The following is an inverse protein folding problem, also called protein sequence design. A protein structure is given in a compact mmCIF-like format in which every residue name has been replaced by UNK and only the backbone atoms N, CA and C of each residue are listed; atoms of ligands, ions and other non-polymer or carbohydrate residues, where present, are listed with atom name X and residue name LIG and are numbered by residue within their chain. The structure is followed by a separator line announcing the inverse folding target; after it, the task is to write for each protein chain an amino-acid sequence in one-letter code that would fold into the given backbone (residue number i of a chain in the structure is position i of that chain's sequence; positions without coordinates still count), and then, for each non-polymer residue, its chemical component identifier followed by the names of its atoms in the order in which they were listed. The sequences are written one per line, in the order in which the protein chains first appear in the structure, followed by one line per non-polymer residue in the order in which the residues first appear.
data_IF_874013601818
#
_entry.id   IF_874013601818
#
_cell.length_a   1.000
_cell.length_b   1.000
_cell.length_c   1.000
_cell.angle_alpha   90.00
_cell.angle_beta   90.00
_cell.angle_gamma   90.00
#
_symmetry.space_group_name_H-M   'P 1'
#
loop_
_entity.id
_entity.type
_entity.pdbx_description
1 polymer ?
#
# COMPACT_ATOMS: atom_id res chain seq x y z
N UNK A 1 4.62 11.39 13.77
CA UNK A 1 5.45 10.72 12.85
C UNK A 1 6.50 11.87 12.69
N UNK A 2 7.84 11.96 12.57
CA UNK A 2 9.00 12.39 12.19
C UNK A 2 8.45 12.97 9.82
N UNK A 3 8.75 14.17 9.92
CA UNK A 3 9.10 14.03 8.28
C UNK A 3 10.40 13.81 8.47
N UNK A 4 10.78 12.41 7.66
CA UNK A 4 11.60 12.06 7.13
C UNK A 4 11.61 12.36 5.94
N UNK A 5 12.53 13.69 5.86
CA UNK A 5 13.06 14.49 4.53
C UNK A 5 13.52 13.25 3.44
N UNK A 6 13.17 13.14 2.34
CA UNK A 6 13.43 12.58 1.35
C UNK A 6 15.06 12.95 0.76
N UNK A 7 15.77 11.88 1.13
CA UNK A 7 17.06 12.44 0.72
C UNK A 7 17.31 12.91 -0.66
N UNK A 8 17.82 13.91 -0.98
CA UNK A 8 17.98 15.22 -1.97
C UNK A 8 18.83 14.14 -2.98
N UNK A 9 18.14 13.35 -4.01
CA UNK A 9 18.91 12.10 -4.93
C UNK A 9 20.19 13.36 -6.14
N UNK A 10 21.51 13.39 -5.52
CA UNK A 10 22.47 13.99 -6.18
C UNK A 10 22.45 13.25 -7.32
N UNK A 11 22.39 13.47 -8.48
CA UNK A 11 22.60 13.19 -9.89
C UNK A 11 24.26 12.74 -10.28
N UNK A 12 24.53 11.53 -9.97
CA UNK A 12 25.86 10.84 -10.04
C UNK A 12 25.80 10.40 -11.91
N UNK A 13 26.59 11.73 -12.59
CA UNK A 13 26.53 10.82 -14.19
C UNK A 13 27.98 9.60 -14.35
N UNK A 14 27.54 8.51 -14.33
CA UNK A 14 28.06 7.46 -15.13
C UNK A 14 28.17 7.99 -16.55
N UNK A 15 29.91 7.01 -16.98
CA UNK A 15 29.42 7.08 -18.52
C UNK A 15 28.56 6.02 -19.05
N UNK A 16 28.37 4.58 -18.43
CA UNK A 16 26.69 3.52 -18.74
C UNK A 16 26.07 4.84 -18.77
N UNK A 17 25.65 5.78 -17.63
CA UNK A 17 24.33 6.20 -17.33
C UNK A 17 23.91 7.48 -18.72
N UNK A 18 25.11 7.95 -19.46
CA UNK A 18 25.44 8.97 -20.15
C UNK A 18 25.28 7.99 -21.59
N UNK A 19 25.16 7.20 -21.99
CA UNK A 19 24.74 6.54 -23.24
C UNK A 19 23.69 5.68 -23.21
N UNK A 20 23.11 5.19 -21.68
CA UNK A 20 21.96 5.36 -21.56
C UNK A 20 21.20 6.94 -22.23
N UNK A 21 21.00 7.62 -21.79
CA UNK A 21 20.24 8.52 -21.83
C UNK A 21 20.49 8.90 -23.08
N UNK A 22 21.56 8.93 -23.85
CA UNK A 22 22.02 9.02 -25.13
C UNK A 22 21.21 8.58 -26.04
N UNK A 23 21.34 7.26 -26.16
CA UNK A 23 20.06 6.07 -26.64
C UNK A 23 18.59 6.23 -26.40
N UNK A 24 18.14 6.55 -25.11
CA UNK A 24 16.81 7.43 -25.02
C UNK A 24 16.61 8.27 -25.63
N UNK A 25 17.10 9.35 -25.87
CA UNK A 25 16.89 10.68 -26.64
C UNK A 25 17.36 10.67 -28.14
N UNK A 26 18.04 9.16 -28.87
CA UNK A 26 18.31 8.92 -29.67
C UNK A 26 16.37 8.23 -30.76
N UNK A 27 16.29 7.12 -29.30
CA UNK A 27 15.09 6.30 -29.87
C UNK A 27 13.77 7.32 -29.79
N UNK A 28 13.08 7.78 -28.40
CA UNK A 28 12.11 8.67 -27.97
C UNK A 28 11.85 9.38 -29.09
N UNK A 29 13.11 10.68 -29.59
CA UNK A 29 12.75 11.90 -29.94
C UNK A 29 12.26 12.85 -29.05
N UNK A 30 13.21 13.31 -28.08
CA UNK A 30 12.35 13.77 -26.69
C UNK A 30 12.80 15.21 -26.70
N UNK A 31 11.57 15.91 -26.92
CA UNK A 31 11.91 17.43 -27.31
C UNK A 31 11.15 18.51 -25.84
N UNK A 32 10.58 17.49 -25.05
CA UNK A 32 9.76 17.92 -24.27
C UNK A 32 9.72 17.59 -22.33
N UNK A 33 9.20 17.63 -21.25
CA UNK A 33 9.50 16.92 -20.37
C UNK A 33 8.27 16.05 -20.45
N UNK A 34 7.42 16.28 -21.49
CA UNK A 34 6.01 15.13 -21.14
C UNK A 34 6.46 13.70 -22.26
N UNK A 35 7.65 14.27 -23.46
CA UNK A 35 7.94 13.09 -23.93
C UNK A 35 8.40 12.66 -23.13
N UNK A 36 9.55 12.80 -22.27
CA UNK A 36 10.55 12.05 -20.99
C UNK A 36 9.75 11.29 -20.72
N UNK A 37 8.05 11.46 -19.87
CA UNK A 37 7.33 10.55 -19.10
C UNK A 37 6.75 9.52 -20.34
N UNK A 38 6.34 10.13 -21.52
CA UNK A 38 5.52 8.83 -22.38
C UNK A 38 6.89 7.57 -22.69
N UNK A 39 8.14 7.92 -23.07
CA UNK A 39 9.59 7.21 -22.54
C UNK A 39 9.81 5.96 -21.45
N UNK A 40 9.67 7.08 -20.46
CA UNK A 40 9.68 7.05 -19.39
C UNK A 40 8.27 5.18 -18.78
N UNK A 41 7.33 5.21 -19.84
CA UNK A 41 5.92 4.54 -19.28
C UNK A 41 6.41 3.30 -20.56
N UNK A 42 6.87 3.44 -21.92
CA UNK A 42 7.20 2.80 -22.45
C UNK A 42 8.23 1.92 -22.19
N UNK A 43 9.55 2.55 -21.70
CA UNK A 43 10.69 1.40 -21.18
C UNK A 43 9.79 0.74 -19.68
N UNK A 44 9.31 1.09 -18.69
CA UNK A 44 8.54 0.52 -17.70
C UNK A 44 8.16 -0.77 -18.44
N UNK A 45 7.27 -0.70 -19.33
CA UNK A 45 6.32 -1.47 -20.05
C UNK A 45 7.26 -2.57 -20.40
N UNK A 46 8.01 -1.99 -21.41
CA UNK A 46 8.98 -3.00 -22.30
C UNK A 46 9.60 -4.00 -20.85
N UNK A 47 10.48 -2.96 -20.21
CA UNK A 47 11.06 -3.79 -19.34
C UNK A 47 10.26 -5.13 -18.33
N UNK A 48 9.25 -4.64 -17.87
CA UNK A 48 8.49 -5.80 -17.44
C UNK A 48 7.87 -6.89 -18.28
N UNK A 49 7.48 -6.58 -19.43
CA UNK A 49 7.27 -7.40 -20.55
C UNK A 49 8.61 -8.36 -21.05
N UNK A 50 9.66 -7.62 -20.79
CA UNK A 50 10.97 -8.49 -20.98
C UNK A 50 11.13 -9.69 -20.03
N UNK A 51 11.42 -9.35 -18.79
CA UNK A 51 10.94 -9.92 -17.34
C UNK A 51 10.30 -11.17 -17.51
N UNK A 52 8.65 -11.14 -17.99
CA UNK A 52 8.02 -11.72 -17.83
C UNK A 52 7.57 -12.90 -19.10
N UNK A 53 8.95 -12.08 -20.60
CA UNK A 53 9.76 -13.10 -21.17
C UNK A 53 10.12 -14.18 -20.43
N UNK A 54 11.51 -13.85 -19.46
CA UNK A 54 12.12 -14.67 -19.31
C UNK A 54 11.83 -15.39 -18.09
N UNK A 55 10.71 -14.76 -17.19
CA UNK A 55 9.92 -15.92 -16.11
C UNK A 55 9.24 -16.86 -17.12
N UNK A 56 8.60 -17.16 -18.41
CA UNK A 56 7.99 -17.87 -19.11
C UNK A 56 9.43 -18.85 -19.79
N UNK A 57 10.53 -18.42 -20.17
CA UNK A 57 11.14 -19.21 -20.39
C UNK A 57 11.89 -20.05 -19.81
N UNK A 58 12.29 -19.83 -17.93
CA UNK A 58 12.36 -19.90 -17.01
C UNK A 58 11.29 -21.39 -16.41
N UNK A 59 9.69 -21.41 -16.72
CA UNK A 59 8.90 -21.59 -16.61
C UNK A 59 8.94 -23.58 -17.09
N UNK A 60 8.72 -23.22 -18.86
CA UNK A 60 8.81 -24.01 -19.93
C UNK A 60 10.25 -24.45 -20.11
N UNK A 61 11.32 -24.13 -19.66
CA UNK A 61 12.43 -24.50 -19.51
C UNK A 61 13.48 -24.48 -20.77
N UNK A 62 12.44 -24.00 -21.67
CA UNK A 62 12.87 -23.59 -23.08
C UNK A 62 12.70 -22.09 -24.26
N UNK A 63 13.05 -21.43 -24.75
CA UNK A 63 13.13 -20.24 -25.13
C UNK A 63 11.85 -20.16 -26.24
N UNK A 64 11.79 -18.79 -26.75
CA UNK A 64 10.52 -18.67 -27.76
C UNK A 64 11.36 -19.49 -29.17
N UNK A 65 10.03 -20.04 -29.87
CA UNK A 65 10.62 -21.23 -30.90
C UNK A 65 11.63 -22.18 -30.53
N UNK A 66 12.32 -22.18 -29.92
CA UNK A 66 13.10 -23.11 -29.70
C UNK A 66 12.01 -24.62 -29.76
N UNK A 67 12.72 -25.76 -30.20
CA UNK A 67 12.22 -27.21 -30.05
C UNK A 67 12.61 -27.69 -28.72
N UNK A 68 11.26 -28.23 -28.15
CA UNK A 68 11.18 -28.53 -27.13
C UNK A 68 10.45 -29.90 -26.78
N UNK A 69 10.54 -30.64 -26.02
CA UNK A 69 10.31 -32.04 -25.86
C UNK A 69 9.15 -32.11 -24.92
N UNK A 70 8.81 -30.72 -24.14
CA UNK A 70 8.10 -29.97 -22.85
C UNK A 70 6.52 -30.48 -23.76
N UNK A 71 5.90 -30.90 -22.87
CA UNK A 71 4.21 -31.20 -23.14
C UNK A 71 3.21 -29.92 -23.10
N UNK A 72 4.02 -29.02 -22.33
CA UNK A 72 3.51 -27.65 -21.92
C UNK A 72 4.08 -26.62 -23.47
N UNK A 73 3.22 -25.53 -23.85
CA UNK A 73 3.88 -24.63 -24.74
C UNK A 73 3.36 -23.19 -24.78
N UNK A 74 3.55 -21.83 -25.25
CA UNK A 74 3.71 -21.00 -25.39
C UNK A 74 2.37 -20.72 -26.36
N UNK A 75 1.62 -20.32 -25.31
CA UNK A 75 -0.11 -19.93 -26.29
C UNK A 75 -0.06 -18.65 -26.69
N UNK A 76 0.69 -17.60 -27.05
CA UNK A 76 0.52 -16.17 -27.12
C UNK A 76 0.55 -15.80 -26.22
N UNK A 77 -0.26 -13.99 -25.94
CA UNK A 77 -0.44 -13.35 -24.97
C UNK A 77 -1.33 -12.47 -24.57
N UNK A 78 -1.84 -12.17 -23.30
CA UNK A 78 -2.95 -11.81 -23.00
C UNK A 78 -2.60 -10.00 -22.73
N UNK A 79 -3.45 -9.39 -22.97
CA UNK A 79 -3.12 -8.01 -22.75
C UNK A 79 -3.42 -7.95 -21.27
N UNK A 80 -2.77 -6.53 -21.02
CA UNK A 80 -3.22 -5.85 -19.31
C UNK A 80 -2.68 -4.69 -19.26
N UNK A 81 -3.63 -3.88 -18.76
CA UNK A 81 -3.07 -2.44 -18.64
C UNK A 81 -2.98 -2.71 -16.91
N UNK A 82 -1.93 -1.66 -16.61
CA UNK A 82 -1.19 -1.81 -15.22
C UNK A 82 -1.19 -0.21 -15.10
N UNK A 83 -1.32 -0.17 -13.41
CA UNK A 83 -1.27 1.16 -13.34
C UNK A 83 -0.19 1.24 -12.68
N UNK A 84 0.53 2.73 -13.00
CA UNK A 84 2.11 2.73 -12.07
C UNK A 84 2.06 4.21 -11.71
N UNK A 85 3.19 4.85 -10.93
CA UNK A 85 3.69 6.15 -10.73
C UNK A 85 3.46 7.14 -11.86
N UNK A 86 3.75 6.58 -13.06
CA UNK A 86 4.08 7.50 -14.41
C UNK A 86 2.42 7.50 -15.52
N UNK A 87 1.57 6.95 -14.80
CA UNK A 87 0.41 6.42 -15.01
C UNK A 87 0.26 5.13 -15.37
N UNK A 88 -0.61 5.00 -16.59
CA UNK A 88 -1.43 3.84 -16.92
C UNK A 88 -0.30 3.23 -18.51
N UNK A 89 -0.11 2.27 -18.27
CA UNK A 89 0.81 1.23 -19.11
C UNK A 89 -0.10 0.10 -20.00
N UNK A 90 -0.21 0.01 -20.74
CA UNK A 90 -0.67 -1.42 -21.58
C UNK A 90 0.58 -2.30 -21.61
N UNK A 91 0.73 -3.45 -21.17
CA UNK A 91 1.51 -4.56 -21.45
C UNK A 91 0.77 -5.74 -21.89
N UNK A 92 1.53 -7.05 -22.59
CA UNK A 92 1.15 -8.26 -23.42
C UNK A 92 1.88 -9.38 -22.36
N UNK A 93 1.25 -9.78 -21.76
CA UNK A 93 1.39 -11.21 -20.55
C UNK A 93 1.71 -12.31 -21.19
N UNK A 94 2.53 -13.04 -21.30
CA UNK A 94 2.77 -14.41 -22.02
C UNK A 94 1.79 -15.14 -21.74
N UNK A 95 1.42 -16.39 -22.25
CA UNK A 95 0.31 -17.44 -21.79
C UNK A 95 1.07 -18.66 -22.11
N UNK A 96 0.68 -19.60 -20.99
CA UNK A 96 1.09 -21.44 -21.44
C UNK A 96 -0.04 -21.94 -21.56
N UNK A 97 -0.17 -23.06 -22.53
CA UNK A 97 -1.58 -23.06 -22.84
C UNK A 97 -1.95 -24.11 -22.00
N UNK A 98 -1.29 -24.92 -21.08
CA UNK A 98 -1.67 -25.66 -19.76
C UNK A 98 -2.19 -24.81 -18.27
N UNK A 99 -1.74 -23.61 -18.81
CA UNK A 99 -2.21 -22.56 -17.98
C UNK A 99 -1.45 -22.57 -16.26
N UNK A 100 -1.06 -22.97 -16.63
CA UNK A 100 0.15 -23.44 -15.17
C UNK A 100 1.58 -22.33 -14.93
N UNK A 101 1.41 -21.35 -15.84
CA UNK A 101 2.26 -20.15 -15.34
C UNK A 101 2.03 -19.27 -14.23
N UNK A 102 2.74 -18.98 -13.41
CA UNK A 102 2.10 -18.12 -12.30
C UNK A 102 3.02 -17.07 -11.86
N UNK A 103 3.11 -15.32 -13.14
CA UNK A 103 3.91 -14.50 -13.07
C UNK A 103 4.24 -14.21 -11.87
N UNK A 104 5.62 -13.53 -11.41
CA UNK A 104 6.07 -12.86 -9.91
C UNK A 104 6.07 -11.69 -10.54
N UNK A 105 6.60 -10.63 -11.12
CA UNK A 105 7.09 -9.96 -11.77
C UNK A 105 5.67 -9.07 -11.49
N UNK A 106 4.17 -9.44 -12.35
CA UNK A 106 3.07 -8.81 -12.15
C UNK A 106 1.97 -10.18 -11.69
N UNK A 107 1.89 -10.49 -10.87
CA UNK A 107 0.92 -11.24 -10.31
C UNK A 107 -0.58 -11.04 -11.13
N UNK A 108 -0.68 -12.78 -11.10
CA UNK A 108 -2.28 -12.95 -11.71
C UNK A 108 -2.99 -11.56 -11.16
N UNK A 109 -4.05 -11.14 -12.04
CA UNK A 109 -4.94 -9.73 -11.16
C UNK A 109 -4.58 -8.63 -11.00
N UNK A 110 -3.26 -8.98 -10.42
CA UNK A 110 -3.15 -7.39 -10.00
C UNK A 110 -2.83 -6.50 -10.95
N UNK A 111 -3.26 -5.44 -11.03
CA UNK A 111 -3.13 -4.01 -11.93
C UNK A 111 -2.78 -3.07 -11.22
N UNK A 112 -2.23 -2.86 -10.18
CA UNK A 112 -1.87 -1.68 -9.30
C UNK A 112 0.14 -1.98 -8.97
N UNK A 113 0.91 -1.32 -9.73
CA UNK A 113 2.29 -1.05 -9.24
C UNK A 113 2.91 0.19 -8.59
N UNK A 114 1.56 1.28 -8.76
CA UNK A 114 2.53 2.94 -8.36
C UNK A 114 2.88 3.12 -7.05
N UNK A 115 2.87 1.83 -6.33
CA UNK A 115 3.46 1.91 -4.47
C UNK A 115 2.08 3.12 -3.97
N UNK A 116 1.31 3.12 -4.49
CA UNK A 116 0.18 4.27 -4.21
C UNK A 116 -0.42 4.44 -3.03
N UNK A 117 -0.43 3.01 -2.55
CA UNK A 117 -1.54 2.33 -1.09
C UNK A 117 -1.07 3.36 -0.19
N UNK A 118 0.22 3.62 0.07
CA UNK A 118 0.49 4.55 1.43
C UNK A 118 0.56 5.88 0.96
N UNK A 119 0.19 6.74 0.01
CA UNK A 119 -0.38 7.85 -0.81
C UNK A 119 -1.55 7.69 0.26
N UNK A 120 -2.20 7.10 -0.75
CA UNK A 120 -3.62 7.10 -0.06
C UNK A 120 -4.03 6.97 1.36
N UNK A 121 -3.39 6.15 1.89
CA UNK A 121 -4.01 6.00 3.33
C UNK A 121 -3.01 7.24 3.81
N UNK A 122 -2.13 7.73 3.84
CA UNK A 122 -2.26 9.04 4.12
C UNK A 122 -2.71 10.46 3.91
N UNK A 123 -3.73 10.25 2.51
CA UNK A 123 -4.45 11.68 2.30
C UNK A 123 -5.67 10.76 3.20
N UNK A 124 -6.51 9.98 3.01
CA UNK A 124 -7.25 9.27 4.41
C UNK A 124 -7.11 10.05 5.87
N UNK A 125 -5.96 9.58 5.67
CA UNK A 125 -5.57 10.06 7.33
C UNK A 125 -5.43 11.47 7.73
N UNK A 126 -5.52 12.32 6.57
CA UNK A 126 -5.69 13.79 6.80
C UNK A 126 -6.83 14.15 6.27
N UNK A 127 -7.96 13.33 6.24
CA UNK A 127 -9.28 13.91 6.21
C UNK A 127 -10.12 14.18 4.95
N UNK A 128 -9.00 13.54 3.81
CA UNK A 128 -9.80 13.34 2.82
C UNK A 128 -11.00 12.44 2.78
N UNK A 129 -11.76 12.31 1.60
CA UNK A 129 -12.84 12.00 1.42
C UNK A 129 -12.24 10.62 0.23
N UNK A 130 -13.31 9.88 0.43
CA UNK A 130 -12.68 8.83 -0.71
C UNK A 130 -13.02 9.31 -1.88
N UNK A 131 -14.10 9.90 -2.27
CA UNK A 131 -13.87 10.55 -3.41
C UNK A 131 -13.09 11.71 -4.10
N UNK A 132 -12.54 12.53 -2.49
CA UNK A 132 -11.91 14.01 -3.12
C UNK A 132 -10.05 13.31 -3.91
N UNK A 133 -9.69 11.84 -2.69
CA UNK A 133 -8.61 10.95 -3.29
C UNK A 133 -8.50 10.02 -4.41
N UNK A 134 -9.88 10.27 -4.83
CA UNK A 134 -10.14 9.16 -6.18
C UNK A 134 -9.58 10.53 -7.30
N UNK A 135 -10.71 11.65 -7.34
CA UNK A 135 -10.10 13.32 -7.91
C UNK A 135 -8.95 12.82 -8.02
N UNK A 136 -7.94 13.30 -6.78
CA UNK A 136 -6.57 13.74 -6.66
C UNK A 136 -5.48 12.60 -7.24
N UNK A 137 -5.78 11.28 -7.20
CA UNK A 137 -5.16 10.15 -8.13
C UNK A 137 -5.58 10.49 -9.46
N UNK A 138 -6.77 10.88 -9.64
CA UNK A 138 -6.86 10.68 -11.44
C UNK A 138 -5.82 12.24 -11.96
N UNK A 139 -5.89 13.34 -11.09
CA UNK A 139 -5.24 14.22 -11.43
C UNK A 139 -3.78 14.29 -11.64
N UNK A 140 -3.12 13.73 -10.55
CA UNK A 140 -1.67 13.44 -10.28
C UNK A 140 -1.03 12.66 -11.21
N UNK A 141 -1.99 11.56 -11.45
CA UNK A 141 -1.41 9.97 -12.34
C UNK A 141 -2.26 9.31 -13.34
N UNK A 142 -3.31 10.19 -13.63
CA UNK A 142 -3.74 10.10 -15.04
C UNK A 142 -4.82 8.42 -15.12
N UNK A 143 -5.02 8.11 -14.08
CA UNK A 143 -5.78 6.72 -13.64
C UNK A 143 -6.79 6.96 -12.81
N UNK A 144 -8.16 6.35 -13.16
CA UNK A 144 -9.04 6.75 -12.30
C UNK A 144 -8.97 5.11 -11.39
N UNK A 145 -9.06 6.10 -9.94
CA UNK A 145 -8.95 5.34 -8.39
C UNK A 145 -10.16 5.07 -8.25
N UNK A 146 -10.94 3.59 -8.27
CA UNK A 146 -12.86 3.89 -7.57
C UNK A 146 -12.53 4.06 -5.98
N UNK A 147 -13.87 4.44 -5.78
CA UNK A 147 -13.92 4.71 -4.20
C UNK A 147 -13.80 3.44 -3.48
N UNK A 148 -14.37 2.44 -4.05
CA UNK A 148 -14.13 0.75 -3.56
C UNK A 148 -12.82 0.39 -3.52
N UNK A 149 -11.83 0.76 -4.21
CA UNK A 149 -10.46 0.71 -4.38
C UNK A 149 -10.09 1.69 -3.34
N UNK A 150 -9.92 2.85 -2.98
CA UNK A 150 -9.72 3.43 -1.91
C UNK A 150 -9.66 3.01 -0.72
N UNK A 151 -11.08 2.47 -0.75
CA UNK A 151 -11.57 1.94 0.50
C UNK A 151 -10.88 0.45 1.10
N UNK A 152 -10.66 -0.69 -0.25
CA UNK A 152 -10.02 -1.53 -0.20
C UNK A 152 -8.46 -1.47 0.19
N UNK A 153 -7.86 -0.59 0.43
CA UNK A 153 -6.63 0.24 0.14
C UNK A 153 -6.26 0.54 1.66
N UNK A 154 -7.32 1.35 1.92
CA UNK A 154 -7.32 1.92 3.37
C UNK A 154 -7.69 0.39 4.70
N UNK A 155 -8.69 -1.06 4.32
CA UNK A 155 -9.03 -2.01 4.69
C UNK A 155 -7.57 -2.62 4.89
N UNK A 156 -6.33 -2.36 4.44
CA UNK A 156 -5.13 -3.07 4.50
C UNK A 156 -4.54 -3.03 5.52
N UNK A 157 -5.18 -1.60 6.28
CA UNK A 157 -4.50 -1.23 7.72
C UNK A 157 -4.65 -1.54 9.10
N UNK A 158 -6.14 -2.24 8.73
CA UNK A 158 -6.56 -3.24 9.47
C UNK A 158 -6.06 -4.02 10.72
N UNK A 159 -5.72 -4.91 10.12
CA UNK A 159 -4.74 -5.99 11.03
C UNK A 159 -3.95 -5.30 11.46
N UNK A 160 -2.71 -3.91 11.35
CA UNK A 160 -1.75 -2.79 12.05
C UNK A 160 -2.60 -2.32 12.99
N UNK A 161 -4.05 -1.80 12.96
CA UNK A 161 -5.16 -1.13 13.79
C UNK A 161 -5.14 -2.23 15.15
N UNK A 162 -5.49 -3.09 14.76
CA UNK A 162 -5.35 -4.62 15.80
C UNK A 162 -4.36 -4.69 16.23
N UNK A 163 -3.38 -4.93 15.59
CA UNK A 163 -1.77 -5.08 16.11
C UNK A 163 -1.43 -3.83 17.51
N UNK A 164 -1.71 -2.51 16.73
CA UNK A 164 -1.79 -1.69 17.93
C UNK A 164 -2.38 -1.76 18.74
N UNK A 165 -3.93 -1.75 18.76
CA UNK A 165 -4.67 -2.15 20.18
C UNK A 165 -4.51 -3.06 20.96
N UNK A 166 -3.64 -3.75 20.90
CA UNK A 166 -3.22 -5.43 21.56
C UNK A 166 -1.90 -5.30 22.00
N UNK A 167 -0.98 -3.94 21.65
CA UNK A 167 0.47 -3.54 21.73
C UNK A 167 0.21 -3.63 23.33
N UNK A 168 1.92 -4.29 23.88
CA UNK A 168 2.31 -3.95 24.69
C UNK A 168 2.42 -2.64 25.24
N UNK A 169 1.81 -2.32 26.80
CA UNK A 169 2.00 -0.96 27.17
C UNK A 169 2.93 -1.35 28.65
N UNK A 170 3.38 -0.33 28.86
CA UNK A 170 4.34 -0.25 30.15
C UNK A 170 3.93 -0.37 31.11
N UNK A 171 4.38 -0.67 32.38
CA UNK A 171 4.00 -1.25 33.78
C UNK A 171 3.13 -0.19 34.67
N UNK A 172 3.65 0.82 34.33
CA UNK A 172 3.08 2.23 34.89
C UNK A 172 2.94 3.55 34.45
N UNK A 173 1.84 3.87 34.46
CA UNK A 173 1.45 5.22 33.70
C UNK A 173 0.53 6.25 35.35
N UNK A 174 1.86 7.07 35.10
CA UNK A 174 1.28 7.75 36.50
C UNK A 174 -0.01 9.11 36.76
N UNK A 175 -0.29 9.48 35.52
CA UNK A 175 -1.21 10.17 34.73
C UNK A 175 -1.94 9.09 33.99
N UNK A 176 -3.25 9.26 33.93
CA UNK A 176 -4.01 8.80 33.02
C UNK A 176 -5.69 9.67 32.90
N UNK A 177 -5.48 9.97 31.06
CA UNK A 177 -6.87 10.53 31.03
C UNK A 177 -8.07 10.09 30.00
N UNK A 178 -9.37 10.59 30.24
CA UNK A 178 -10.35 9.70 28.76
C UNK A 178 -10.88 11.05 28.67
N UNK A 179 -11.13 10.68 27.10
CA UNK A 179 -11.27 11.82 26.76
C UNK A 179 -12.54 10.97 25.55
N UNK A 180 -13.96 11.58 25.14
CA UNK A 180 -15.13 10.72 24.49
C UNK A 180 -15.43 12.03 23.47
N UNK A 181 -15.36 11.43 22.27
CA UNK A 181 -15.87 12.19 20.98
C UNK A 181 -16.91 11.77 20.33
N UNK A 182 -18.37 12.50 20.26
CA UNK A 182 -19.15 11.82 20.08
C UNK A 182 -19.23 11.75 18.22
N UNK A 183 -19.71 10.88 17.53
CA UNK A 183 -20.00 10.76 16.45
C UNK A 183 -20.72 10.14 15.92
N UNK A 184 -21.69 10.45 14.27
CA UNK A 184 -22.73 9.63 14.18
C UNK A 184 -22.04 9.01 13.38
N UNK A 185 -22.82 7.52 13.37
CA UNK A 185 -22.51 6.52 12.24
C UNK A 185 -24.11 5.68 11.92
N UNK A 186 -23.99 5.64 10.19
CA UNK A 186 -25.16 4.85 9.91
C UNK A 186 -24.98 3.88 9.48
N UNK A 187 -25.47 2.63 10.46
CA UNK A 187 -25.84 1.10 10.27
C UNK A 187 -27.09 0.65 10.39
N UNK A 188 -27.30 0.12 8.58
CA UNK A 188 -29.02 -0.51 8.43
C UNK A 188 -29.58 0.84 7.87
N UNK A 189 -29.23 2.25 7.42
CA UNK A 189 -30.03 3.22 7.18
C UNK A 189 -30.71 3.78 8.81
N UNK A 190 -30.20 3.35 9.86
CA UNK A 190 -30.11 3.97 11.20
C UNK A 190 -29.35 4.76 11.42
N UNK A 191 -28.96 6.13 11.86
CA UNK A 191 -28.17 6.59 11.99
C UNK A 191 -28.43 7.23 14.05
N UNK A 192 -27.03 6.40 14.63
CA UNK A 192 -26.86 6.04 15.91
C UNK A 192 -25.96 6.92 16.34
N UNK A 193 -25.63 7.61 17.41
CA UNK A 193 -24.28 8.47 18.24
C UNK A 193 -23.84 7.84 18.70
N UNK A 194 -22.29 7.05 17.94
CA UNK A 194 -21.41 6.54 19.18
C UNK A 194 -20.39 7.91 19.51
N UNK A 195 -19.92 6.87 20.82
CA UNK A 195 -18.63 7.61 21.37
C UNK A 195 -17.36 6.77 20.98
N UNK A 196 -16.39 7.43 21.14
CA UNK A 196 -15.02 7.05 20.77
C UNK A 196 -14.57 7.65 21.98
N UNK A 197 -13.95 6.52 23.04
CA UNK A 197 -13.55 7.49 24.14
C UNK A 197 -11.43 6.79 23.57
N UNK A 198 -11.11 7.93 24.13
CA UNK A 198 -9.62 7.54 23.81
C UNK A 198 -9.04 7.72 25.41
N UNK A 199 -8.05 7.07 25.28
CA UNK A 199 -7.27 6.67 26.55
C UNK A 199 -5.86 6.90 26.78
N UNK A 200 -5.16 8.24 27.39
CA UNK A 200 -4.00 9.05 27.11
C UNK A 200 -3.47 8.65 28.62
N UNK A 201 -1.95 7.91 28.62
CA UNK A 201 -1.33 7.91 29.95
C UNK A 201 -0.18 8.69 29.52
N UNK A 202 0.44 9.18 30.82
CA UNK A 202 1.93 9.98 30.90
C UNK A 202 2.74 8.83 31.33
N UNK A 203 3.39 8.38 30.87
CA UNK A 203 5.02 7.08 31.18
C UNK A 203 5.61 7.99 31.89
N UNK A 204 6.21 7.09 32.88
CA UNK A 204 7.71 7.21 33.91
C UNK A 204 8.38 8.41 33.06
N UNK A 205 8.77 8.66 31.97
CA UNK A 205 9.51 9.75 31.11
C UNK A 205 8.68 10.89 31.16
N UNK A 206 7.50 10.98 31.51
CA UNK A 206 7.03 11.94 31.23
C UNK A 206 6.36 12.33 29.76
N UNK A 207 6.48 11.18 28.93
CA UNK A 207 5.49 11.18 27.73
C UNK A 207 4.07 10.45 27.55
N UNK A 208 3.51 11.43 26.64
CA UNK A 208 2.50 10.98 26.66
C UNK A 208 2.40 10.46 25.13
N UNK A 209 1.46 9.18 25.45
CA UNK A 209 0.79 8.38 24.97
C UNK A 209 -0.56 8.16 24.54
N UNK A 210 -1.02 7.22 23.52
CA UNK A 210 -2.32 7.50 23.55
C UNK A 210 -2.43 5.44 23.69
N UNK A 211 -3.35 5.30 24.83
CA UNK A 211 -3.04 4.04 25.38
C UNK A 211 -3.92 2.75 24.53
N UNK A 212 -5.32 3.33 24.55
CA UNK A 212 -6.27 2.54 23.44
C UNK A 212 -7.33 3.71 22.93
N UNK A 213 -8.52 3.27 21.73
CA UNK A 213 -9.69 4.06 21.30
C UNK A 213 -10.54 2.97 20.93
N UNK A 214 -11.47 3.10 22.02
CA UNK A 214 -12.47 2.37 21.79
C UNK A 214 -14.11 2.78 21.26
N UNK A 215 -14.47 2.04 21.20
CA UNK A 215 -15.79 2.56 20.02
C UNK A 215 -16.98 1.95 20.73
N UNK A 216 -17.78 2.67 21.51
CA UNK A 216 -18.85 2.14 22.69
C UNK A 216 -20.08 2.65 22.21
N UNK A 217 -21.54 2.06 22.64
CA UNK A 217 -22.57 2.54 22.30
C UNK A 217 -23.06 2.95 23.66
N UNK A 218 -22.54 2.59 25.06
CA UNK A 218 -23.32 2.68 26.14
C UNK A 218 -21.88 3.15 27.14
N UNK A 219 -22.45 3.51 27.85
CA UNK A 219 -21.51 4.73 29.65
C UNK A 219 -21.95 3.28 30.28
N UNK A 220 -21.84 1.80 30.12
CA UNK A 220 -21.94 1.16 31.50
C UNK A 220 -20.90 0.92 32.00
N UNK A 221 -20.88 0.59 33.24
CA UNK A 221 -19.84 0.39 34.20
C UNK A 221 -19.37 -0.81 34.20
N UNK A 222 -20.01 -1.73 33.21
CA UNK A 222 -19.36 -3.29 33.04
C UNK A 222 -18.52 -3.05 31.65
N UNK A 223 -18.64 -2.25 30.85
CA UNK A 223 -18.16 -1.57 29.68
C UNK A 223 -16.72 -0.97 30.09
N UNK A 224 -16.50 0.16 31.00
CA UNK A 224 -15.67 0.97 32.13
C UNK A 224 -14.78 -0.06 32.38
N UNK A 225 -15.50 -1.14 33.18
CA UNK A 225 -14.38 -2.32 33.75
C UNK A 225 -13.76 -3.18 32.70
N UNK A 226 -14.25 -3.67 31.57
CA UNK A 226 -13.54 -4.22 30.53
C UNK A 226 -12.88 -3.32 29.89
N UNK A 227 -13.05 -1.94 29.76
CA UNK A 227 -11.65 -1.25 29.05
C UNK A 227 -10.40 -1.45 30.29
N UNK A 228 -10.66 -1.09 31.33
CA UNK A 228 -9.49 -1.14 32.46
C UNK A 228 -9.06 -2.63 32.86
N UNK A 229 -9.52 -3.55 32.50
CA UNK A 229 -9.33 -4.65 32.49
C UNK A 229 -8.51 -5.17 31.29
N UNK A 230 -8.55 -4.35 29.63
CA UNK A 230 -8.07 -4.47 28.73
C UNK A 230 -6.39 -3.95 28.89
N UNK A 231 -6.41 -2.97 29.27
CA UNK A 231 -5.62 -2.47 29.78
C UNK A 231 -4.78 -2.84 30.78
N UNK A 232 -5.08 -3.39 32.30
CA UNK A 232 -4.22 -4.28 32.51
C UNK A 232 -4.07 -4.82 32.23
N UNK A 233 -4.21 -6.20 31.30
CA UNK A 233 -3.77 -7.47 30.70
C UNK A 233 -2.90 -6.67 29.53
N UNK A 234 -2.32 -5.68 28.97
CA UNK A 234 -1.50 -5.14 28.12
C UNK A 234 -0.22 -4.66 28.95
N UNK A 235 -0.76 -3.95 30.32
CA UNK A 235 0.49 -3.66 31.16
C UNK A 235 0.84 -4.65 32.01
N UNK A 236 0.86 -5.83 31.86
CA UNK A 236 1.12 -6.79 33.33
C UNK A 236 2.40 -7.28 33.12
N UNK A 237 2.95 -8.40 33.90
CA UNK A 237 3.92 -9.09 33.72
C UNK A 237 4.18 -10.04 32.59
N UNK A 238 3.34 -10.37 31.73
CA UNK A 238 3.21 -11.50 30.56
C UNK A 238 3.60 -10.49 29.18
N UNK A 239 3.79 -9.63 28.94
CA UNK A 239 4.16 -8.58 28.03
C UNK A 239 5.82 -8.79 27.98
N UNK A 240 6.34 -10.13 27.72
CA UNK A 240 7.69 -10.42 27.41
C UNK A 240 8.19 -10.21 25.90
N UNK A 241 8.93 -8.72 26.04
CA UNK A 241 9.58 -8.20 24.71
C UNK A 241 10.12 -9.22 23.70
N UNK A 242 9.80 -9.57 22.73
CA UNK A 242 10.95 -10.74 21.94
C UNK A 242 12.44 -9.55 22.03
N UNK A 243 13.14 -10.14 23.28
CA UNK A 243 14.42 -9.40 23.00
C UNK A 243 15.11 -9.15 21.50
N UNK A 244 15.09 -8.40 20.75
CA UNK A 244 16.08 -7.69 19.72
C UNK A 244 17.28 -8.28 20.57
#
# INVERSE_FOLDING_TARGET
MAKQQKEVHKVKMTDGKRAIIQQLFQEYDIESTSDIQDALKDLLGGTIKEMMEAEMDSHLGYEKSQRSANENARNGYKSKTLNSSYGSVRIEVPQDRQSSFEPQVVKKRQKDISAIDQKIISMYAKGMTTRQISETINDIYGFEASEGFVSDVTDKILPHIEEWQNRCLVSVYPIVFIDAIHFSVRQDSIVSKLAAYVVVGINDAGRKEVLTIEIGENESSKYWLGILNSLKNRGGSRCSYPLL
#
